data_IF_643743891655
#
_entry.id   IF_643743891655
#
_cell.length_a   1.000
_cell.length_b   1.000
_cell.length_c   1.000
_cell.angle_alpha   90.00
_cell.angle_beta   90.00
_cell.angle_gamma   90.00
#
_symmetry.space_group_name_H-M   'P 1'
#
loop_
_entity.id
_entity.type
_entity.pdbx_description
1 polymer ?
#
# COMPACT_ATOMS: atom_id res chain seq x y z
N UNK A 1 -8.68 -18.82 40.60
CA UNK A 1 -9.13 -17.31 39.75
C UNK A 1 -7.78 -17.18 39.15
N UNK A 2 -8.61 -17.52 37.62
CA UNK A 2 -8.04 -17.20 36.02
C UNK A 2 -8.09 -15.67 36.57
N UNK A 3 -5.99 -14.91 36.04
CA UNK A 3 -5.97 -13.40 36.00
C UNK A 3 -6.30 -13.19 35.08
N UNK A 4 -7.30 -12.11 35.06
CA UNK A 4 -7.88 -11.72 33.75
C UNK A 4 -6.68 -11.11 32.91
N UNK A 5 -6.35 -11.54 31.58
CA UNK A 5 -5.42 -10.96 30.59
C UNK A 5 -5.63 -10.08 30.28
N UNK A 6 -4.74 -9.09 30.48
CA UNK A 6 -4.70 -7.07 29.98
C UNK A 6 -4.89 -7.56 28.76
N UNK A 7 -5.76 -6.90 28.14
CA UNK A 7 -6.03 -6.80 26.39
C UNK A 7 -4.71 -5.81 25.50
N UNK A 8 -4.21 -6.26 24.60
CA UNK A 8 -3.22 -5.05 23.53
C UNK A 8 -3.90 -5.46 22.48
N UNK A 9 -3.21 -4.02 21.72
CA UNK A 9 -3.37 -4.40 20.47
C UNK A 9 -1.56 -4.18 20.03
N UNK A 10 -1.34 -4.66 18.50
CA UNK A 10 0.07 -5.28 17.62
C UNK A 10 -0.20 -5.00 16.58
N UNK A 11 0.83 -4.47 16.07
CA UNK A 11 1.09 -4.28 14.73
C UNK A 11 1.77 -4.92 14.18
N UNK A 12 1.79 -6.02 13.51
CA UNK A 12 2.72 -7.17 12.92
C UNK A 12 3.20 -6.95 11.27
N UNK A 13 4.51 -6.36 11.31
CA UNK A 13 5.46 -6.21 10.06
C UNK A 13 6.46 -6.41 9.72
N UNK A 14 6.94 -6.50 8.92
CA UNK A 14 8.37 -6.79 8.09
C UNK A 14 9.03 -5.51 8.69
N UNK A 15 10.10 -5.62 9.50
CA UNK A 15 11.15 -3.90 9.94
C UNK A 15 12.20 -3.49 8.45
N UNK A 16 12.61 -3.95 8.06
CA UNK A 16 12.94 -3.49 7.07
C UNK A 16 12.50 -2.48 5.89
N UNK A 17 10.69 -2.38 6.06
CA UNK A 17 10.49 -1.63 5.29
C UNK A 17 9.50 -0.91 6.63
N UNK A 18 10.19 -0.55 7.93
CA UNK A 18 9.70 -0.34 8.84
C UNK A 18 9.35 1.22 8.57
N UNK A 19 10.53 2.44 8.18
CA UNK A 19 10.45 3.49 7.83
C UNK A 19 9.51 3.73 6.83
N UNK A 20 9.12 3.12 5.68
CA UNK A 20 8.22 3.38 4.84
C UNK A 20 6.43 2.57 5.33
N UNK A 21 6.60 1.72 6.28
CA UNK A 21 5.39 1.18 6.41
C UNK A 21 4.92 2.41 7.77
N UNK A 22 5.40 2.95 8.38
CA UNK A 22 5.26 4.04 9.57
C UNK A 22 4.53 5.09 9.20
N UNK A 23 5.38 5.32 8.06
CA UNK A 23 5.34 7.24 7.55
C UNK A 23 3.94 6.95 6.83
N UNK A 24 4.11 5.92 6.06
CA UNK A 24 2.68 5.70 5.13
C UNK A 24 1.19 5.67 6.41
N UNK A 25 1.37 4.73 7.23
CA UNK A 25 0.23 4.47 8.35
C UNK A 25 0.32 5.37 9.30
N UNK A 26 1.41 6.33 9.11
CA UNK A 26 1.22 7.59 10.52
C UNK A 26 0.02 7.62 11.17
N UNK A 27 -1.24 8.17 10.61
CA UNK A 27 -2.62 8.59 10.94
C UNK A 27 -2.89 7.40 11.56
N UNK A 28 -3.04 6.17 10.83
CA UNK A 28 -3.47 5.33 11.74
C UNK A 28 -2.77 5.36 12.92
N UNK A 29 -1.64 5.26 13.54
CA UNK A 29 -0.78 4.96 14.82
C UNK A 29 -1.14 6.31 15.38
N UNK A 30 -1.19 7.15 14.91
CA UNK A 30 -1.57 8.66 15.59
C UNK A 30 -3.37 7.87 16.16
N UNK A 31 -4.18 7.54 15.70
CA UNK A 31 -5.39 7.16 15.64
C UNK A 31 -5.01 5.88 16.60
N UNK A 32 -4.64 5.28 16.66
CA UNK A 32 -4.74 3.72 17.50
C UNK A 32 -4.03 4.53 18.66
N UNK A 33 -3.13 5.20 19.12
CA UNK A 33 -2.32 5.59 20.03
C UNK A 33 -3.13 6.09 21.01
N UNK A 34 -4.11 7.34 20.65
CA UNK A 34 -5.70 7.85 21.18
C UNK A 34 -6.17 7.24 22.04
N UNK A 35 -6.21 5.54 21.65
CA UNK A 35 -7.60 5.05 21.58
C UNK A 35 -7.25 3.84 22.69
N UNK A 36 -5.33 3.17 22.59
CA UNK A 36 -5.14 2.32 23.73
C UNK A 36 -4.15 2.93 23.92
N UNK A 37 -3.83 2.43 25.21
CA UNK A 37 -2.62 2.40 26.15
C UNK A 37 -1.33 2.41 25.72
N UNK A 38 -1.32 1.05 25.09
CA UNK A 38 -0.02 0.52 24.30
C UNK A 38 -0.56 -0.41 23.44
N UNK A 39 0.25 0.24 22.27
CA UNK A 39 0.45 -0.74 21.26
C UNK A 39 2.00 -1.09 20.90
N UNK A 40 1.88 -2.56 20.42
CA UNK A 40 3.45 -3.50 20.33
C UNK A 40 3.48 -3.03 19.16
N UNK A 41 4.54 -3.01 17.94
CA UNK A 41 5.07 -3.32 16.74
C UNK A 41 5.92 -4.07 16.96
N UNK A 42 5.54 -5.25 15.93
CA UNK A 42 6.71 -6.71 16.23
C UNK A 42 6.57 -6.90 15.10
N UNK A 43 8.04 -7.45 15.12
CA UNK A 43 9.22 -7.07 13.61
C UNK A 43 9.05 -8.87 13.03
N UNK A 44 8.27 -9.29 12.45
CA UNK A 44 7.61 -10.36 11.57
C UNK A 44 8.89 -11.15 10.77
N UNK A 45 9.92 -10.73 10.99
CA UNK A 45 10.91 -11.01 9.51
C UNK A 45 11.29 -12.66 10.25
N UNK A 46 12.17 -12.54 11.51
CA UNK A 46 12.57 -13.83 12.24
C UNK A 46 11.59 -14.39 12.53
N UNK A 47 10.19 -13.93 12.50
CA UNK A 47 9.16 -15.50 12.16
C UNK A 47 9.20 -15.87 11.04
N UNK A 48 9.47 -15.82 10.11
CA UNK A 48 9.75 -16.72 8.93
C UNK A 48 10.63 -17.97 8.44
N UNK A 49 9.87 -18.72 7.66
CA UNK A 49 10.76 -20.19 7.33
C UNK A 49 11.57 -18.95 6.37
N UNK A 50 12.71 -20.20 6.86
CA UNK A 50 13.90 -19.60 5.86
C UNK A 50 14.80 -18.11 6.21
N UNK A 51 14.48 -17.68 6.96
CA UNK A 51 15.27 -16.75 7.67
C UNK A 51 16.68 -16.44 7.74
N UNK A 52 17.77 -16.47 6.32
CA UNK A 52 18.96 -16.16 6.62
C UNK A 52 19.11 -15.00 7.68
N UNK A 53 19.74 -15.24 8.93
CA UNK A 53 20.11 -13.85 9.91
C UNK A 53 20.91 -12.61 8.96
N UNK A 54 20.60 -11.98 8.28
CA UNK A 54 21.50 -10.93 7.37
C UNK A 54 21.04 -9.99 8.94
N UNK A 55 21.98 -9.94 9.39
CA UNK A 55 22.22 -8.98 10.38
C UNK A 55 22.35 -7.46 9.91
N UNK A 56 21.27 -7.15 9.59
CA UNK A 56 21.03 -5.35 8.96
C UNK A 56 20.72 -4.89 10.20
N UNK A 57 21.61 -4.79 10.83
CA UNK A 57 21.54 -3.58 11.96
C UNK A 57 21.44 -2.20 10.95
N UNK A 58 19.78 -1.96 10.33
CA UNK A 58 19.08 -0.90 10.26
C UNK A 58 19.70 0.25 11.62
N UNK A 59 20.24 0.96 10.89
CA UNK A 59 20.33 2.27 11.79
C UNK A 59 18.78 2.97 11.84
N UNK A 60 19.07 2.93 13.18
CA UNK A 60 17.85 3.56 14.26
C UNK A 60 17.30 5.00 13.97
N UNK A 61 16.67 5.01 12.27
CA UNK A 61 16.54 6.38 11.80
C UNK A 61 15.46 6.44 12.81
N UNK A 62 15.23 8.15 13.26
CA UNK A 62 14.14 8.18 14.13
C UNK A 62 12.99 7.92 13.55
N UNK A 63 12.51 6.98 13.46
CA UNK A 63 10.73 6.88 13.43
C UNK A 63 10.12 7.32 14.16
N UNK A 64 9.07 8.40 13.39
CA UNK A 64 7.79 9.34 14.12
C UNK A 64 6.57 8.35 14.21
N UNK A 65 7.00 7.65 15.39
CA UNK A 65 5.42 7.14 16.02
C UNK A 65 5.10 8.01 17.28
N UNK A 66 3.93 7.58 17.94
CA UNK A 66 3.57 7.95 19.05
C UNK A 66 4.41 6.91 20.76
N UNK A 67 4.26 7.63 21.59
CA UNK A 67 5.70 7.30 22.53
C UNK A 67 4.57 5.67 22.96
N UNK A 68 3.26 5.50 22.92
CA UNK A 68 2.64 4.89 23.29
C UNK A 68 2.49 3.22 22.66
N UNK A 69 3.67 3.96 21.16
CA UNK A 69 4.08 2.46 20.75
C UNK A 69 5.41 1.99 21.07
N UNK A 70 5.26 0.55 21.00
CA UNK A 70 6.54 -0.27 21.51
C UNK A 70 6.99 -1.16 20.50
N UNK A 71 8.23 -0.88 20.44
CA UNK A 71 9.23 -2.02 19.08
C UNK A 71 9.47 -3.45 20.11
N UNK A 72 9.09 -4.38 19.27
CA UNK A 72 9.48 -5.43 19.74
C UNK A 72 10.02 -6.52 18.68
N UNK A 73 11.12 -7.13 18.80
CA UNK A 73 11.99 -7.49 17.97
C UNK A 73 12.58 -9.09 18.46
N UNK A 74 11.20 -9.97 18.52
CA UNK A 74 11.57 -11.46 18.78
C UNK A 74 12.36 -12.11 17.66
N UNK A 75 13.44 -12.55 18.74
CA UNK A 75 14.94 -13.34 17.64
C UNK A 75 14.01 -15.13 17.27
N UNK A 76 12.85 -15.48 17.59
CA UNK A 76 12.46 -16.39 17.10
C UNK A 76 10.75 -16.63 17.93
N UNK A 77 9.87 -18.15 17.46
CA UNK A 77 8.97 -18.02 17.74
C UNK A 77 9.02 -18.22 19.25
N UNK A 78 10.12 -19.07 20.01
CA UNK A 78 10.05 -19.04 21.67
C UNK A 78 10.04 -17.76 22.06
N UNK A 79 10.77 -16.47 22.34
CA UNK A 79 10.78 -15.45 22.82
C UNK A 79 9.26 -14.82 21.97
N UNK A 80 8.63 -14.91 20.93
CA UNK A 80 7.48 -14.16 20.68
C UNK A 80 6.51 -14.95 21.40
N UNK A 81 6.44 -16.61 21.92
CA UNK A 81 5.56 -17.12 23.06
C UNK A 81 5.63 -16.48 24.33
N UNK A 82 6.70 -16.49 24.90
CA UNK A 82 6.91 -16.20 25.86
C UNK A 82 6.72 -14.22 26.35
N UNK A 83 6.52 -13.98 25.68
CA UNK A 83 5.98 -12.35 25.14
C UNK A 83 4.30 -12.39 25.25
N UNK A 84 3.43 -13.92 24.65
CA UNK A 84 2.47 -13.68 24.67
C UNK A 84 1.85 -13.80 26.03
N UNK A 85 2.70 -14.71 27.03
CA UNK A 85 1.92 -15.50 28.05
C UNK A 85 1.06 -14.56 28.76
N UNK A 86 1.49 -13.78 29.28
CA UNK A 86 0.12 -12.45 29.85
C UNK A 86 -0.66 -11.75 29.47
N UNK A 87 -0.54 -11.63 27.98
CA UNK A 87 -0.88 -10.72 27.45
C UNK A 87 -2.73 -11.59 26.22
N UNK A 88 -3.70 -10.65 26.01
CA UNK A 88 -4.46 -11.57 25.33
C UNK A 88 -4.23 -10.05 24.03
N UNK A 89 -4.07 -10.53 23.00
CA UNK A 89 -3.44 -9.30 22.10
C UNK A 89 -3.90 -9.94 20.70
N UNK A 90 -4.46 -8.83 20.09
CA UNK A 90 -4.90 -8.94 18.94
C UNK A 90 -4.12 -7.94 18.18
N UNK A 91 -4.12 -8.48 16.54
CA UNK A 91 -2.79 -8.22 15.92
C UNK A 91 -3.63 -7.45 14.70
N UNK A 92 -3.05 -6.63 14.13
CA UNK A 92 -3.14 -6.07 12.85
C UNK A 92 -2.31 -6.71 11.83
N UNK A 93 -2.93 -7.26 11.64
CA UNK A 93 -1.77 -7.86 10.28
C UNK A 93 -1.40 -6.98 8.99
N UNK A 94 -0.06 -7.05 8.78
CA UNK A 94 0.43 -6.16 7.73
C UNK A 94 1.73 -7.15 6.54
N UNK A 95 1.90 -8.67 7.30
CA UNK A 95 2.48 -9.22 6.51
C UNK A 95 1.80 -10.33 5.95
N UNK A 96 2.33 -10.62 4.50
CA UNK A 96 1.72 -10.93 3.11
C UNK A 96 1.50 -12.88 3.77
N UNK A 97 0.62 -13.13 2.77
CA UNK A 97 0.17 -14.52 2.77
C UNK A 97 1.17 -15.20 1.57
N UNK A 98 2.72 -15.26 2.12
CA UNK A 98 3.60 -16.43 1.53
C UNK A 98 3.86 -17.32 2.18
N UNK A 99 4.66 -18.60 1.47
CA UNK A 99 4.59 -19.89 2.21
C UNK A 99 5.61 -19.26 2.60
N UNK A 100 6.77 -18.32 3.01
CA UNK A 100 7.48 -17.64 4.20
C UNK A 100 6.90 -17.73 5.16
N UNK A 101 5.72 -16.93 5.59
CA UNK A 101 4.54 -16.49 6.17
C UNK A 101 3.87 -17.94 6.79
N UNK A 102 3.63 -18.88 6.41
CA UNK A 102 2.51 -20.22 6.63
C UNK A 102 3.18 -20.24 8.46
N UNK A 103 4.46 -20.81 8.49
CA UNK A 103 4.68 -20.91 10.10
C UNK A 103 4.30 -19.70 11.35
N UNK A 104 4.15 -18.47 10.74
CA UNK A 104 3.69 -17.47 11.22
C UNK A 104 2.02 -17.61 11.99
N UNK A 105 1.36 -17.65 10.68
CA UNK A 105 0.11 -18.29 10.23
C UNK A 105 -0.48 -19.48 11.22
N UNK A 106 0.01 -20.56 11.30
CA UNK A 106 0.05 -21.58 12.43
C UNK A 106 0.07 -21.35 13.54
N UNK A 107 1.44 -20.42 13.99
CA UNK A 107 1.63 -20.55 15.89
C UNK A 107 0.61 -19.47 16.06
N UNK A 108 0.21 -18.42 15.19
CA UNK A 108 -0.88 -17.21 15.67
C UNK A 108 -2.76 -18.10 15.73
N UNK A 109 -2.47 -19.63 14.87
CA UNK A 109 -4.09 -20.83 14.82
C UNK A 109 -4.19 -21.11 16.33
N UNK A 110 -2.37 -21.72 16.31
CA UNK A 110 -2.32 -22.15 17.60
C UNK A 110 -2.30 -21.61 18.95
N UNK A 111 -1.96 -20.11 18.79
CA UNK A 111 -2.06 -19.70 20.26
C UNK A 111 -3.34 -18.57 20.23
N UNK A 112 -4.42 -19.37 19.14
CA UNK A 112 -5.90 -18.91 19.13
C UNK A 112 -5.84 -17.34 19.32
N UNK A 113 -4.51 -16.26 18.41
CA UNK A 113 -4.32 -15.25 17.87
C UNK A 113 -5.45 -14.48 17.38
N UNK A 114 -6.28 -13.90 17.41
CA UNK A 114 -7.17 -12.68 16.55
C UNK A 114 -6.63 -11.97 15.94
N UNK A 115 -6.94 -11.89 14.69
CA UNK A 115 -5.91 -10.93 13.76
C UNK A 115 -7.05 -10.07 12.86
N UNK A 116 -6.95 -9.12 12.50
CA UNK A 116 -7.69 -7.62 11.74
C UNK A 116 -6.69 -7.86 10.41
N UNK A 117 -6.99 -7.33 9.35
CA UNK A 117 -6.13 -6.54 8.39
C UNK A 117 -6.58 -5.50 7.90
N UNK A 118 -5.84 -4.11 7.62
CA UNK A 118 -5.91 -3.11 7.46
C UNK A 118 -5.71 -2.85 5.80
N UNK A 119 -6.08 -2.62 4.41
CA UNK A 119 -5.91 -2.66 3.52
C UNK A 119 -6.89 -1.39 3.08
N UNK A 120 -6.53 -0.27 3.76
CA UNK A 120 -7.67 0.96 2.51
C UNK A 120 -6.66 1.87 2.01
N UNK A 121 -5.89 1.39 1.36
CA UNK A 121 -5.13 2.35 0.21
C UNK A 121 -5.59 2.49 -1.41
N UNK A 122 -6.69 2.26 -0.91
CA UNK A 122 -7.72 2.44 -2.11
C UNK A 122 -6.99 2.85 -3.88
N UNK A 123 -6.10 1.83 -4.26
CA UNK A 123 -5.19 1.14 -4.71
C UNK A 123 -6.00 -0.23 -5.68
N UNK A 124 -6.15 -0.04 -7.10
CA UNK A 124 -6.68 -1.13 -8.01
C UNK A 124 -6.15 -2.75 -7.74
N UNK A 125 -6.53 -3.43 -7.64
CA UNK A 125 -5.71 -4.85 -7.35
C UNK A 125 -4.86 -5.32 -8.19
N UNK A 126 -3.62 -5.05 -7.76
CA UNK A 126 -2.32 -5.49 -9.20
C UNK A 126 -2.57 -6.57 -9.52
N UNK A 127 -2.96 -6.98 -11.15
CA UNK A 127 -2.46 -7.60 -11.88
C UNK A 127 -1.22 -8.59 -11.32
N UNK A 128 -1.03 -9.68 -11.40
CA UNK A 128 0.33 -10.30 -11.62
C UNK A 128 1.25 -10.27 -12.35
N UNK A 129 1.84 -9.83 -12.16
CA UNK A 129 3.44 -9.81 -12.64
C UNK A 129 3.51 -10.76 -14.25
N UNK A 130 3.81 -10.14 -15.30
CA UNK A 130 4.18 -10.89 -16.49
C UNK A 130 5.13 -11.81 -15.68
N UNK A 131 5.65 -12.95 -16.13
CA UNK A 131 6.25 -13.97 -15.65
C UNK A 131 7.49 -14.10 -17.24
N UNK A 132 8.65 -13.36 -17.49
CA UNK A 132 9.22 -14.30 -18.28
C UNK A 132 9.76 -15.05 -18.45
N UNK A 133 9.60 -16.19 -18.60
CA UNK A 133 10.29 -17.78 -18.56
C UNK A 133 11.31 -18.09 -19.24
N UNK A 134 11.36 -17.03 -20.57
CA UNK A 134 12.12 -17.10 -21.05
C UNK A 134 13.60 -17.03 -20.63
N UNK A 135 13.48 -15.38 -20.21
CA UNK A 135 14.54 -14.60 -19.16
C UNK A 135 15.14 -15.55 -17.87
N UNK A 136 14.40 -15.67 -17.55
CA UNK A 136 14.63 -16.12 -15.90
C UNK A 136 13.80 -16.93 -15.39
N UNK A 137 14.05 -18.43 -16.25
CA UNK A 137 13.52 -19.79 -15.39
C UNK A 137 12.48 -20.19 -14.03
N UNK A 138 14.11 -20.02 -13.38
CA UNK A 138 14.21 -20.59 -11.99
C UNK A 138 13.37 -18.99 -11.20
N UNK A 139 13.38 -18.02 -11.41
CA UNK A 139 13.05 -16.49 -10.38
C UNK A 139 11.98 -16.74 -11.33
N UNK A 140 10.96 -16.78 -11.97
CA UNK A 140 10.07 -16.99 -12.49
C UNK A 140 8.92 -18.33 -11.76
N UNK A 141 9.47 -19.20 -12.20
CA UNK A 141 8.95 -20.77 -11.16
C UNK A 141 8.62 -20.25 -9.37
N UNK A 142 10.38 -19.94 -8.95
CA UNK A 142 10.00 -19.60 -7.30
C UNK A 142 8.23 -18.35 -7.25
N UNK A 143 8.63 -17.39 -8.04
CA UNK A 143 7.55 -16.68 -7.72
C UNK A 143 6.65 -16.93 -8.33
N UNK A 144 5.99 -17.82 -8.85
CA UNK A 144 4.70 -18.97 -9.42
C UNK A 144 4.53 -19.49 -8.29
N UNK A 145 5.80 -20.07 -7.49
CA UNK A 145 5.10 -21.28 -6.27
C UNK A 145 5.12 -20.32 -5.17
N UNK A 146 5.38 -19.52 -5.27
CA UNK A 146 5.30 -18.59 -4.03
C UNK A 146 4.47 -17.37 -3.68
N UNK A 147 3.90 -16.65 -5.14
CA UNK A 147 3.17 -15.28 -5.04
C UNK A 147 1.71 -16.53 -5.71
N UNK A 148 1.37 -17.51 -6.73
CA UNK A 148 0.42 -17.78 -7.17
C UNK A 148 -0.03 -18.83 -6.38
N UNK A 149 0.78 -19.92 -5.98
CA UNK A 149 0.49 -21.27 -5.96
C UNK A 149 0.12 -21.33 -3.95
N UNK A 150 0.93 -20.79 -3.43
CA UNK A 150 1.06 -21.04 -1.99
C UNK A 150 0.31 -19.78 -1.35
N UNK A 151 0.43 -18.69 -1.61
CA UNK A 151 -0.68 -17.56 -1.53
C UNK A 151 -2.03 -18.09 -1.08
N UNK A 152 -2.55 -19.10 -2.46
CA UNK A 152 -3.59 -20.07 -2.45
C UNK A 152 -3.97 -20.89 -1.47
N UNK A 153 -2.72 -21.64 -1.38
CA UNK A 153 -2.94 -22.98 -0.49
C UNK A 153 -3.08 -22.14 0.73
N UNK A 154 -2.35 -20.89 1.41
CA UNK A 154 -2.71 -20.57 2.67
C UNK A 154 -4.15 -19.87 2.77
N UNK A 155 -4.85 -19.55 1.69
CA UNK A 155 -6.03 -19.11 1.86
C UNK A 155 -6.95 -20.01 1.97
N UNK A 156 -6.91 -20.96 0.58
CA UNK A 156 -7.58 -22.85 1.55
C UNK A 156 -7.78 -23.05 2.83
N UNK A 157 -6.06 -23.15 3.45
CA UNK A 157 -6.05 -23.64 4.59
C UNK A 157 -6.15 -22.47 5.33
N UNK A 158 -7.04 -21.47 5.29
CA UNK A 158 -7.23 -20.15 6.34
C UNK A 158 -8.91 -21.07 6.03
N UNK A 159 -9.79 -20.86 5.07
CA UNK A 159 -10.85 -21.19 4.44
C UNK A 159 -11.42 -22.63 5.31
N UNK A 160 -10.65 -23.70 5.71
CA UNK A 160 -10.51 -24.99 6.48
C UNK A 160 -10.11 -24.67 7.86
N UNK A 161 -9.96 -23.58 7.95
CA UNK A 161 -9.80 -23.46 10.10
C UNK A 161 -7.77 -24.27 9.93
N UNK A 162 -7.51 -24.51 9.11
CA UNK A 162 -5.73 -25.26 9.34
C UNK A 162 -4.98 -23.74 10.17
N UNK A 163 -5.57 -22.61 9.37
CA UNK A 163 -3.95 -21.41 9.88
C UNK A 163 -5.24 -20.59 10.13
N UNK A 164 -4.89 -19.40 10.83
CA UNK A 164 -5.39 -18.40 11.77
C UNK A 164 -6.06 -17.84 10.62
N UNK A 165 -7.72 -17.68 10.67
CA UNK A 165 -8.39 -16.28 9.92
C UNK A 165 -8.60 -14.88 10.07
N UNK A 166 -8.89 -14.26 9.68
CA UNK A 166 -9.03 -12.81 9.53
C UNK A 166 -10.39 -12.42 10.09
N UNK A 167 -10.56 -11.94 11.99
CA UNK A 167 -11.63 -11.69 12.32
C UNK A 167 -12.26 -10.90 11.47
N UNK A 168 -11.72 -9.34 11.05
CA UNK A 168 -12.34 -8.42 10.23
C UNK A 168 -10.97 -7.71 8.84
N UNK A 169 -11.42 -7.74 7.77
CA UNK A 169 -10.95 -7.24 6.88
C UNK A 169 -11.08 -6.21 6.69
N UNK A 170 -10.72 -5.00 6.82
CA UNK A 170 -10.91 -3.54 6.78
C UNK A 170 -10.75 -3.18 4.96
N UNK A 171 -11.44 -2.68 4.01
CA UNK A 171 -11.04 -2.53 2.45
C UNK A 171 -12.12 -0.70 2.22
N UNK A 172 -11.07 -0.35 1.44
CA UNK A 172 -11.26 0.96 1.06
C UNK A 172 -12.04 0.71 -0.44
N UNK A 173 -12.05 -0.42 -0.98
CA UNK A 173 -12.75 -0.99 -2.14
C UNK A 173 -13.82 -1.39 -2.66
N UNK A 174 -14.37 -0.96 -2.58
CA UNK A 174 -15.87 -1.74 -2.88
C UNK A 174 -16.10 -2.30 -4.13
N UNK A 175 -15.50 -2.36 -4.79
CA UNK A 175 -15.29 -3.84 -6.29
C UNK A 175 -15.13 -4.87 -5.77
N UNK A 176 -13.96 -4.86 -5.25
CA UNK A 176 -13.80 -6.59 -4.52
C UNK A 176 -14.67 -7.62 -3.50
N UNK A 177 -15.72 -6.31 -2.68
CA UNK A 177 -17.04 -7.42 -1.85
C UNK A 177 -17.68 -7.68 -3.43
N UNK A 178 -18.10 -6.35 -4.68
CA UNK A 178 -18.91 -6.76 -5.51
C UNK A 178 -18.76 -8.20 -6.76
N UNK A 179 -16.95 -8.29 -6.70
CA UNK A 179 -16.66 -9.41 -7.21
C UNK A 179 -16.82 -10.89 -6.18
N UNK A 180 -16.59 -10.78 -5.48
CA UNK A 180 -17.31 -11.71 -3.82
C UNK A 180 -18.47 -11.96 -4.21
N UNK A 181 -19.37 -11.17 -4.16
CA UNK A 181 -20.73 -11.16 -4.36
C UNK A 181 -21.36 -11.91 -5.70
N UNK A 182 -20.66 -11.76 -6.51
CA UNK A 182 -20.92 -11.95 -8.64
C UNK A 182 -20.19 -13.32 -8.49
N UNK A 183 -19.62 -13.73 -7.46
CA UNK A 183 -19.12 -15.05 -7.59
C UNK A 183 -19.75 -16.17 -6.85
N UNK A 184 -20.36 -17.06 -7.82
CA UNK A 184 -21.47 -17.88 -6.50
C UNK A 184 -19.91 -18.53 -5.71
N UNK A 185 -19.12 -19.39 -5.76
CA UNK A 185 -18.31 -20.52 -4.89
C UNK A 185 -17.88 -19.09 -3.75
N UNK A 186 -17.43 -18.15 -4.12
CA UNK A 186 -16.92 -16.88 -3.14
C UNK A 186 -17.59 -16.24 -1.83
N UNK A 187 -19.36 -16.15 -2.39
CA UNK A 187 -20.40 -15.51 -2.01
C UNK A 187 -20.77 -16.42 -1.29
N UNK A 188 -20.90 -17.98 -1.67
CA UNK A 188 -21.39 -18.81 -0.50
C UNK A 188 -20.31 -19.13 0.54
N UNK A 189 -18.81 -19.35 -0.12
CA UNK A 189 -17.93 -19.39 1.49
C UNK A 189 -18.04 -18.00 2.26
N UNK A 190 -18.18 -16.72 1.66
CA UNK A 190 -18.55 -15.54 2.37
C UNK A 190 -19.89 -15.75 3.62
N UNK A 191 -20.73 -16.11 2.72
CA UNK A 191 -22.04 -16.19 3.73
C UNK A 191 -21.78 -17.20 4.41
N UNK A 192 -21.26 -18.38 4.47
CA UNK A 192 -21.14 -19.53 5.84
C UNK A 192 -19.94 -19.36 6.48
N UNK A 193 -19.10 -18.21 6.62
CA UNK A 193 -17.88 -17.79 7.45
C UNK A 193 -16.89 -18.81 6.72
N UNK A 194 -16.84 -19.15 5.72
CA UNK A 194 -15.41 -20.02 5.60
C UNK A 194 -14.87 -19.35 4.77
N UNK A 195 -15.35 -18.13 4.55
CA UNK A 195 -14.19 -17.18 3.72
C UNK A 195 -12.97 -17.01 4.86
N UNK A 196 -11.68 -16.64 3.97
CA UNK A 196 -10.75 -16.24 4.90
C UNK A 196 -10.16 -15.19 6.02
N UNK A 197 -11.86 -13.82 5.48
CA UNK A 197 -12.04 -13.03 6.53
C UNK A 197 -13.76 -13.34 6.26
N UNK A 198 -13.99 -13.50 8.16
CA UNK A 198 -15.21 -13.80 8.68
C UNK A 198 -16.29 -12.33 8.35
N UNK A 199 -15.52 -11.33 8.30
CA UNK A 199 -16.19 -10.03 8.17
C UNK A 199 -15.27 -9.07 7.26
N UNK A 200 -15.92 -8.24 6.49
CA UNK A 200 -15.22 -7.51 5.94
C UNK A 200 -15.51 -5.85 6.01
N UNK A 201 -15.56 -4.91 5.99
CA UNK A 201 -15.61 -3.78 6.44
C UNK A 201 -15.01 -2.86 5.43
N UNK A 202 -16.17 -2.06 4.95
CA UNK A 202 -15.78 -0.64 3.92
C UNK A 202 -15.52 0.30 5.07
N UNK A 203 -14.18 0.72 4.09
CA UNK A 203 -14.17 2.35 4.90
C UNK A 203 -13.20 3.52 4.15
N UNK A 204 -13.26 3.80 4.32
CA UNK A 204 -12.43 5.38 3.52
C UNK A 204 -11.26 5.06 3.47
N UNK A 205 -10.16 5.82 2.44
CA UNK A 205 -8.99 4.73 2.59
C UNK A 205 -8.21 6.31 2.85
N UNK A 206 -7.18 5.93 3.35
CA UNK A 206 -6.37 7.02 4.08
C UNK A 206 -5.93 8.15 3.59
N UNK A 207 -5.27 7.98 1.52
CA UNK A 207 -5.47 9.11 1.16
C UNK A 207 -6.74 10.26 1.34
N UNK A 208 -7.85 9.48 1.31
CA UNK A 208 -9.06 10.57 1.75
C UNK A 208 -8.72 11.17 3.00
N UNK A 209 -8.41 10.05 4.07
CA UNK A 209 -8.69 10.58 5.50
C UNK A 209 -7.35 11.95 5.84
N UNK A 210 -6.62 12.16 5.01
CA UNK A 210 -5.08 12.64 5.07
C UNK A 210 -5.85 14.17 4.66
N UNK A 211 -6.48 14.26 3.08
CA UNK A 211 -6.81 14.99 2.46
C UNK A 211 -7.87 15.97 3.42
N UNK A 212 -9.05 15.11 3.82
CA UNK A 212 -10.00 15.75 4.79
C UNK A 212 -9.49 16.59 6.06
N UNK A 213 -8.47 15.81 6.77
CA UNK A 213 -8.23 16.69 7.82
C UNK A 213 -7.56 17.80 7.75
N UNK A 214 -6.53 17.55 6.78
CA UNK A 214 -5.50 18.89 6.36
C UNK A 214 -5.85 19.79 5.61
N UNK A 215 -6.81 19.64 4.88
CA UNK A 215 -7.54 20.84 3.90
C UNK A 215 -6.41 21.55 3.02
N UNK A 216 -5.63 21.01 2.40
CA UNK A 216 -4.53 21.23 2.26
C UNK A 216 -4.89 22.45 0.96
N UNK A 217 -4.42 23.50 1.15
CA UNK A 217 -4.92 24.99 -0.20
C UNK A 217 -4.22 24.45 -1.46
N UNK A 218 -5.21 24.57 -2.29
CA UNK A 218 -5.25 24.17 -3.70
C UNK A 218 -4.41 25.24 -4.22
N UNK A 219 -3.65 25.18 -4.99
CA UNK A 219 -2.84 25.93 -5.85
C UNK A 219 -2.37 25.22 -7.43
N UNK A 220 -1.97 26.64 -8.54
CA UNK A 220 -1.82 25.68 -9.39
C UNK A 220 0.20 26.34 -9.93
N UNK A 221 0.79 26.39 -9.02
CA UNK A 221 1.93 26.92 -8.79
C UNK A 221 3.05 26.04 -9.81
N UNK A 222 2.88 24.86 -9.69
CA UNK A 222 4.21 24.07 -10.74
C UNK A 222 3.57 22.48 -11.34
N UNK A 223 4.52 21.81 -11.96
CA UNK A 223 3.79 20.81 -12.68
C UNK A 223 4.79 19.76 -11.44
N UNK A 224 3.61 18.68 -11.51
CA UNK A 224 4.49 17.56 -10.46
C UNK A 224 4.82 16.42 -11.02
N UNK A 225 5.95 16.00 -10.61
CA UNK A 225 6.81 14.77 -11.69
C UNK A 225 6.53 13.32 -10.62
N UNK A 226 5.83 12.36 -10.55
CA UNK A 226 5.57 11.51 -9.67
C UNK A 226 6.95 10.38 -10.04
N UNK A 227 7.95 10.54 -9.92
CA UNK A 227 9.21 9.11 -10.30
C UNK A 227 8.82 8.01 -9.67
N UNK A 228 9.23 7.07 -10.45
CA UNK A 228 9.35 5.67 -10.04
C UNK A 228 10.34 5.42 -10.53
N UNK A 229 10.97 4.60 -9.45
CA UNK A 229 12.50 3.84 -10.13
C UNK A 229 12.29 2.81 -10.88
N UNK A 230 13.59 2.91 -11.90
CA UNK A 230 13.96 2.03 -12.66
C UNK A 230 14.17 0.76 -12.10
N UNK A 231 15.04 0.82 -11.35
CA UNK A 231 15.37 -0.93 -10.61
C UNK A 231 14.66 -1.18 -9.12
N UNK A 232 13.25 -0.62 -9.34
CA UNK A 232 12.02 -1.29 -8.52
C UNK A 232 12.33 -2.96 -8.17
N UNK A 233 12.95 -3.19 -6.96
CA UNK A 233 12.78 -4.55 -5.96
C UNK A 233 11.87 -5.39 -6.64
N UNK A 234 10.66 -5.22 -7.06
CA UNK A 234 9.86 -5.83 -7.41
C UNK A 234 9.85 -6.41 -9.22
N UNK A 235 11.08 -5.18 -9.64
CA UNK A 235 11.27 -5.72 -11.53
C UNK A 235 12.51 -6.27 -11.19
N UNK A 236 13.47 -6.29 -10.15
CA UNK A 236 14.59 -6.82 -10.20
C UNK A 236 14.23 -7.89 -10.39
N UNK A 237 13.48 -8.77 -9.45
CA UNK A 237 13.13 -10.29 -9.85
C UNK A 237 12.79 -10.29 -11.10
N UNK A 238 12.48 -10.31 -11.65
CA UNK A 238 11.87 -10.44 -13.64
C UNK A 238 12.90 -10.09 -14.83
N UNK A 239 13.95 -9.42 -14.18
CA UNK A 239 14.60 -9.07 -15.57
C UNK A 239 16.19 -9.00 -14.58
N UNK A 240 17.07 -9.05 -15.61
CA UNK A 240 18.40 -8.59 -15.22
C UNK A 240 18.77 -6.56 -15.15
N UNK A 241 19.40 -6.53 -14.15
CA UNK A 241 19.47 -5.19 -13.97
C UNK A 241 19.92 -4.18 -15.07
N UNK A 242 19.19 -3.24 -14.98
CA UNK A 242 19.56 -2.18 -16.03
C UNK A 242 20.96 -1.82 -16.07
N UNK A 243 21.10 -1.96 -17.78
CA UNK A 243 22.59 -1.02 -17.39
C UNK A 243 22.49 0.80 -17.72
N UNK A 244 23.75 0.93 -17.51
CA UNK A 244 23.73 2.58 -17.27
C UNK A 244 23.78 3.36 -18.68
N UNK A 245 23.48 2.77 -19.69
CA UNK A 245 23.00 3.23 -21.07
C UNK A 245 21.34 3.44 -20.92
N UNK A 246 20.93 2.06 -20.72
CA UNK A 246 19.69 2.56 -20.50
C UNK A 246 18.95 3.65 -19.63
N UNK A 247 19.82 3.77 -18.39
CA UNK A 247 19.30 4.30 -17.19
C UNK A 247 19.54 5.78 -18.19
N UNK A 248 20.68 6.06 -18.59
CA UNK A 248 21.04 7.72 -18.68
C UNK A 248 19.87 7.55 -19.72
N UNK A 249 19.70 6.88 -20.75
CA UNK A 249 18.76 7.37 -21.88
C UNK A 249 17.29 7.64 -21.63
N UNK A 250 16.78 6.79 -20.43
CA UNK A 250 15.74 6.46 -19.23
C UNK A 250 15.56 8.08 -18.88
N UNK A 251 16.62 9.09 -18.25
CA UNK A 251 16.87 10.08 -17.64
C UNK A 251 16.77 11.31 -18.57
N UNK A 252 17.76 10.82 -19.78
CA UNK A 252 17.44 12.10 -20.66
C UNK A 252 16.23 12.21 -21.29
N UNK A 253 15.76 11.42 -21.80
CA UNK A 253 14.12 11.58 -22.06
C UNK A 253 13.13 12.60 -21.15
N UNK A 254 13.26 11.94 -20.01
CA UNK A 254 12.90 12.38 -18.96
C UNK A 254 13.00 13.78 -18.51
N UNK A 255 14.10 14.08 -18.72
CA UNK A 255 14.29 15.94 -18.28
C UNK A 255 14.14 16.32 -19.35
N UNK A 256 14.29 15.93 -20.79
CA UNK A 256 13.73 16.60 -22.34
C UNK A 256 12.34 17.00 -21.88
N UNK A 257 11.36 16.00 -21.53
CA UNK A 257 9.92 15.93 -21.43
C UNK A 257 9.79 16.66 -20.38
N UNK A 258 10.39 17.08 -19.34
CA UNK A 258 9.97 18.01 -18.15
C UNK A 258 10.25 19.03 -18.53
N UNK A 259 11.48 19.59 -18.99
CA UNK A 259 11.81 20.99 -19.36
C UNK A 259 10.50 21.45 -20.54
N UNK A 260 10.73 20.60 -21.66
CA UNK A 260 9.13 20.94 -22.37
C UNK A 260 7.87 21.41 -21.91
N UNK A 261 7.66 20.87 -21.02
CA UNK A 261 6.53 20.97 -20.31
C UNK A 261 6.79 22.37 -19.10
N UNK A 262 7.70 22.29 -18.69
CA UNK A 262 8.08 23.83 -17.97
C UNK A 262 8.13 24.78 -19.04
N UNK A 263 8.71 24.61 -19.66
CA UNK A 263 8.46 26.02 -20.72
C UNK A 263 6.93 26.41 -21.49
N UNK A 264 6.61 25.24 -21.91
CA UNK A 264 5.24 25.58 -22.88
C UNK A 264 4.16 26.19 -21.63
N UNK A 265 4.32 25.63 -20.27
CA UNK A 265 3.13 25.71 -18.76
C UNK A 265 4.06 27.26 -18.66
N UNK A 266 4.83 27.52 -18.61
CA UNK A 266 5.90 28.62 -17.82
C UNK A 266 5.41 28.14 -16.31
N UNK A 267 6.02 26.91 -15.85
CA UNK A 267 5.97 26.71 -14.61
C UNK A 267 7.37 25.46 -13.99
N UNK A 268 7.65 25.93 -13.04
CA UNK A 268 8.43 25.23 -12.38
C UNK A 268 8.30 23.72 -12.04
N UNK A 269 8.74 22.70 -12.63
CA UNK A 269 8.48 21.16 -12.16
C UNK A 269 9.49 20.73 -10.97
N UNK A 270 8.91 19.98 -10.16
CA UNK A 270 9.01 19.68 -8.75
C UNK A 270 9.03 17.99 -9.45
N UNK A 271 10.18 17.37 -9.03
CA UNK A 271 9.98 15.74 -8.96
C UNK A 271 10.06 15.66 -7.48
N UNK A 272 8.84 14.48 -7.23
CA UNK A 272 8.31 13.92 -5.92
C UNK A 272 9.26 12.22 -6.31
N UNK A 273 10.02 11.70 -5.46
CA UNK A 273 10.73 10.05 -5.43
C UNK A 273 9.74 9.59 -4.32
N UNK A 274 10.40 8.40 -4.68
CA UNK A 274 9.57 7.67 -3.23
C UNK A 274 10.52 7.50 -2.06
N UNK A 275 9.89 7.45 -0.94
CA UNK A 275 10.72 7.18 0.38
C UNK A 275 11.87 6.39 0.74
N UNK A 276 11.97 5.27 -0.19
CA UNK A 276 12.67 4.40 -0.23
C UNK A 276 14.05 4.68 -1.36
N UNK A 277 13.89 5.96 -2.26
CA UNK A 277 15.09 5.99 -2.69
C UNK A 277 16.37 6.99 -1.97
N UNK A 278 17.22 6.64 -2.55
CA UNK A 278 18.74 7.26 -2.43
C UNK A 278 18.32 8.86 -3.40
N UNK A 279 18.35 9.91 -2.58
CA UNK A 279 17.95 11.33 -2.72
C UNK A 279 18.86 12.07 -3.97
N UNK A 280 20.52 11.85 -3.34
CA UNK A 280 21.53 12.18 -4.04
C UNK A 280 22.02 11.61 -5.49
N UNK A 281 21.88 10.21 -5.83
CA UNK A 281 21.46 10.04 -6.56
C UNK A 281 20.81 10.15 -7.74
N UNK A 282 19.00 10.45 -7.19
CA UNK A 282 18.10 11.11 -7.83
C UNK A 282 18.54 12.64 -8.52
N UNK A 283 19.07 13.09 -7.58
CA UNK A 283 19.24 14.59 -7.85
C UNK A 283 20.16 14.88 -9.11
N UNK A 284 21.34 13.84 -9.03
CA UNK A 284 22.25 13.87 -9.86
C UNK A 284 21.41 13.86 -11.22
N UNK A 285 20.79 12.62 -11.98
CA UNK A 285 20.11 12.39 -13.02
C UNK A 285 19.09 13.55 -13.26
N UNK A 286 18.74 14.70 -12.41
CA UNK A 286 17.68 15.14 -12.47
C UNK A 286 18.65 16.53 -11.83
N UNK A 287 19.49 17.18 -11.90
CA UNK A 287 19.84 18.21 -11.29
C UNK A 287 19.20 19.66 -12.00
N UNK A 288 18.10 19.65 -12.62
CA UNK A 288 18.01 21.00 -13.29
C UNK A 288 16.53 20.91 -12.91
N UNK A 289 16.14 20.17 -11.50
CA UNK A 289 14.71 20.03 -11.42
C UNK A 289 15.04 20.21 -9.97
N UNK A 290 14.37 20.67 -8.95
CA UNK A 290 13.83 20.32 -7.90
C UNK A 290 13.27 19.25 -7.63
N UNK A 291 14.08 18.02 -6.83
CA UNK A 291 13.85 16.57 -6.38
C UNK A 291 13.53 16.94 -4.81
N UNK A 292 12.15 16.31 -4.80
CA UNK A 292 12.35 16.14 -2.94
C UNK A 292 11.83 14.62 -2.29
N UNK A 293 11.52 14.43 -1.06
CA UNK A 293 11.35 13.54 -0.70
C UNK A 293 10.50 13.31 0.21
N UNK A 294 9.10 12.28 0.58
CA UNK A 294 8.16 12.81 1.96
C UNK A 294 7.56 14.01 1.68
N UNK A 295 7.01 14.62 1.07
CA UNK A 295 6.68 15.56 0.49
C UNK A 295 5.34 15.88 -0.19
N UNK A 296 5.26 14.67 -1.25
CA UNK A 296 4.41 14.35 -2.15
C UNK A 296 2.96 15.57 -1.92
N UNK A 297 2.46 14.83 -1.40
CA UNK A 297 1.17 15.55 -1.29
C UNK A 297 0.91 16.60 -0.76
N UNK A 298 1.87 17.29 -0.76
CA UNK A 298 1.79 18.68 -0.41
C UNK A 298 1.72 19.27 -1.67
N UNK A 299 3.15 18.85 -2.61
CA UNK A 299 2.98 19.20 -3.98
C UNK A 299 1.98 18.83 -5.21
N UNK A 300 1.51 17.60 -4.77
CA UNK A 300 0.06 17.75 -5.99
C UNK A 300 -0.78 18.43 -5.28
N UNK A 301 -0.94 18.68 -4.18
CA UNK A 301 -2.27 19.75 -3.75
C UNK A 301 -1.62 21.10 -4.73
N UNK A 302 -0.18 21.61 -4.49
CA UNK A 302 -0.25 22.83 -5.39
C UNK A 302 0.06 22.60 -6.72
N UNK A 303 -0.18 21.70 -7.53
CA UNK A 303 0.00 21.41 -8.46
C UNK A 303 -0.95 21.65 -10.12
N UNK A 304 -0.45 22.65 -10.82
CA UNK A 304 -1.00 22.53 -12.54
C UNK A 304 -1.30 21.48 -12.97
N UNK A 305 -0.21 20.50 -13.45
CA UNK A 305 -0.66 18.99 -13.82
C UNK A 305 0.64 18.32 -13.19
N UNK A 306 0.26 16.98 -12.70
CA UNK A 306 0.55 16.02 -12.32
C UNK A 306 0.89 14.89 -13.54
N UNK A 307 2.10 14.42 -13.37
CA UNK A 307 3.21 13.76 -14.74
C UNK A 307 3.46 12.58 -13.61
N UNK A 308 2.94 11.05 -14.09
CA UNK A 308 3.32 9.95 -13.60
C UNK A 308 3.61 8.88 -14.28
N UNK A 309 4.40 7.92 -14.01
CA UNK A 309 4.68 6.83 -14.66
C UNK A 309 3.93 5.66 -14.06
N UNK A 310 4.13 5.06 -13.02
CA UNK A 310 3.62 3.83 -12.35
C UNK A 310 3.20 4.16 -10.41
N UNK A 311 3.80 5.48 -10.35
CA UNK A 311 3.59 5.63 -8.61
C UNK A 311 2.07 5.74 -8.24
N UNK A 312 2.28 4.96 -7.32
CA UNK A 312 0.54 5.08 -6.71
C UNK A 312 0.59 6.45 -5.83
N UNK A 313 1.26 7.30 -5.79
CA UNK A 313 0.49 8.83 -5.03
C UNK A 313 0.14 9.31 -6.22
N UNK A 314 -0.09 8.77 -7.76
CA UNK A 314 -1.07 9.45 -8.43
C UNK A 314 -2.93 9.28 -7.88
N UNK A 315 -3.12 8.43 -6.90
CA UNK A 315 -4.38 8.66 -5.83
C UNK A 315 -4.61 9.89 -5.69
N UNK A 316 -3.77 11.00 -4.99
CA UNK A 316 -3.66 12.23 -4.46
C UNK A 316 -4.15 12.77 -5.63
N UNK A 317 -3.78 12.97 -6.72
CA UNK A 317 -4.19 13.81 -7.79
C UNK A 317 -5.26 13.47 -8.43
N UNK A 318 -6.12 12.33 -8.25
CA UNK A 318 -7.57 12.00 -8.78
C UNK A 318 -7.91 12.14 -7.73
N UNK A 319 -8.06 12.21 -6.33
CA UNK A 319 -8.77 12.52 -5.44
C UNK A 319 -9.26 14.51 -5.32
N UNK A 320 -8.23 14.75 -5.65
CA UNK A 320 -8.25 16.46 -6.06
C UNK A 320 -8.50 16.75 -7.35
N UNK A 321 -8.67 15.59 -8.37
CA UNK A 321 -9.32 16.13 -9.53
C UNK A 321 -8.19 17.24 -9.98
N UNK A 322 -7.35 16.95 -10.47
CA UNK A 322 -5.94 17.45 -11.22
C UNK A 322 -5.70 17.03 -12.25
N UNK A 323 -4.63 17.29 -13.33
CA UNK A 323 -4.96 17.35 -14.41
C UNK A 323 -3.76 16.42 -14.01
N UNK A 324 -3.96 14.65 -14.62
CA UNK A 324 -2.90 13.99 -14.81
C UNK A 324 -2.57 13.55 -16.24
N UNK A 325 -1.14 13.36 -16.37
CA UNK A 325 -0.37 12.87 -17.43
C UNK A 325 0.40 11.38 -17.43
N UNK A 326 -0.16 10.72 -17.95
CA UNK A 326 0.80 9.34 -17.80
C UNK A 326 2.20 9.27 -18.61
N UNK A 327 3.07 9.31 -17.88
CA UNK A 327 4.63 9.18 -19.00
C UNK A 327 4.85 7.71 -19.32
N UNK A 328 4.91 7.10 -20.47
CA UNK A 328 5.30 5.85 -21.07
C UNK A 328 6.89 5.55 -21.32
N UNK A 329 7.47 4.82 -20.96
CA UNK A 329 9.02 5.17 -20.99
C UNK A 329 9.17 3.29 -21.81
N UNK A 330 9.88 3.19 -22.93
CA UNK A 330 10.16 2.24 -23.52
C UNK A 330 11.16 1.52 -22.38
N UNK A 331 12.12 2.18 -21.92
CA UNK A 331 13.54 2.06 -21.12
C UNK A 331 13.23 1.31 -20.01
N UNK A 332 11.55 1.48 -19.10
CA UNK A 332 11.29 0.94 -18.22
C UNK A 332 10.93 -0.91 -18.69
N UNK A 333 11.21 -1.61 -17.80
CA UNK A 333 10.40 -3.25 -17.44
C UNK A 333 9.20 -3.22 -18.08
N UNK A 334 8.36 -4.27 -18.73
CA UNK A 334 7.25 -4.56 -18.99
C UNK A 334 6.45 -4.78 -18.17
N UNK A 335 6.91 -5.23 -16.98
CA UNK A 335 5.98 -5.12 -16.24
C UNK A 335 5.38 -3.59 -15.23
N UNK A 336 6.40 -2.21 -14.98
CA UNK A 336 6.48 -1.52 -14.89
C UNK A 336 5.27 -0.26 -15.80
N UNK A 337 5.94 -0.61 -17.21
CA UNK A 337 5.05 -0.05 -18.32
C UNK A 337 3.62 -0.66 -18.10
N UNK A 338 3.36 -1.68 -18.22
CA UNK A 338 2.17 -2.30 -17.80
C UNK A 338 1.57 -1.74 -16.27
N UNK A 339 1.96 -1.37 -15.26
CA UNK A 339 1.49 -0.96 -14.45
C UNK A 339 0.79 0.26 -14.71
N UNK A 340 2.32 1.26 -15.71
CA UNK A 340 1.47 2.43 -15.62
C UNK A 340 0.39 3.02 -16.16
N UNK A 341 0.37 2.20 -17.59
CA UNK A 341 -0.87 2.34 -18.32
C UNK A 341 -2.22 1.06 -17.83
N UNK A 342 -2.34 0.69 -17.02
CA UNK A 342 -3.72 0.35 -16.46
C UNK A 342 -3.80 1.13 -15.01
N UNK A 343 -3.14 1.33 -14.54
CA UNK A 343 -2.89 2.87 -13.71
C UNK A 343 -4.18 4.03 -14.96
N UNK A 344 -3.09 4.32 -15.95
CA UNK A 344 -3.89 5.43 -16.73
C UNK A 344 -5.37 4.70 -16.62
N UNK A 345 -5.70 3.27 -17.55
CA UNK A 345 -6.58 2.83 -17.69
C UNK A 345 -8.09 2.58 -16.92
N UNK A 346 -7.61 2.22 -15.50
CA UNK A 346 -7.94 2.39 -14.33
C UNK A 346 -8.84 3.57 -13.92
N UNK A 347 -7.76 4.85 -13.44
CA UNK A 347 -8.51 5.85 -13.27
C UNK A 347 -8.62 6.55 -14.40
N UNK A 348 -8.56 6.49 -15.82
CA UNK A 348 -9.07 7.63 -16.71
C UNK A 348 -7.86 8.40 -17.28
N UNK A 349 -7.35 8.47 -16.40
CA UNK A 349 -5.90 9.51 -17.35
C UNK A 349 -5.21 9.19 -18.86
N UNK A 350 -5.13 10.65 -19.36
CA UNK A 350 -4.00 10.73 -20.21
C UNK A 350 -2.89 10.19 -20.42
N UNK A 351 -2.67 9.11 -21.64
CA UNK A 351 -1.21 8.93 -21.61
C UNK A 351 -0.32 9.21 -22.59
N UNK A 352 0.90 9.37 -22.83
CA UNK A 352 1.60 9.45 -24.03
C UNK A 352 2.81 9.02 -23.76
N UNK A 353 3.99 8.95 -24.95
CA UNK A 353 5.36 8.00 -24.80
C UNK A 353 6.09 9.40 -24.52
N UNK A 354 7.06 9.57 -23.72
CA UNK A 354 8.15 10.24 -23.34
C UNK A 354 8.97 11.12 -24.37
N UNK A 355 9.27 10.08 -25.51
CA UNK A 355 9.76 10.57 -26.76
C UNK A 355 8.88 11.18 -27.07
N UNK A 356 7.83 11.39 -27.42
CA UNK A 356 6.81 11.81 -28.32
C UNK A 356 5.92 12.92 -27.51
N UNK A 357 6.61 13.19 -26.03
CA UNK A 357 6.14 14.66 -25.60
C UNK A 357 6.71 15.92 -26.46
N UNK A 358 7.55 15.72 -27.28
CA UNK A 358 8.19 17.02 -27.51
C UNK A 358 7.49 17.42 -28.84
N UNK A 359 6.69 16.74 -29.13
CA UNK A 359 6.01 17.05 -30.27
C UNK A 359 4.13 17.47 -30.01
N UNK A 360 4.31 17.37 -28.94
CA UNK A 360 3.03 17.38 -28.58
C UNK A 360 2.24 18.86 -28.47
N UNK A 361 1.43 19.40 -28.95
CA UNK A 361 1.03 20.53 -28.48
C UNK A 361 0.41 20.77 -26.97
N UNK A 362 0.90 22.08 -26.52
CA UNK A 362 0.06 22.29 -24.75
C UNK A 362 -1.08 22.16 -25.08
N UNK A 363 -1.86 22.99 -25.78
CA UNK A 363 -3.22 23.06 -25.62
C UNK A 363 -4.41 21.35 -25.86
N UNK A 364 -3.48 20.77 -26.73
CA UNK A 364 -4.09 18.88 -26.85
C UNK A 364 -4.06 18.36 -25.19
N UNK A 365 -2.36 18.75 -24.21
CA UNK A 365 -2.39 18.37 -23.52
C UNK A 365 -3.30 19.01 -22.37
N UNK A 366 -3.90 19.80 -22.44
CA UNK A 366 -4.41 20.59 -21.44
C UNK A 366 -6.03 20.34 -21.71
N UNK A 367 -6.28 20.24 -23.16
CA UNK A 367 -7.63 20.00 -23.28
C UNK A 367 -8.55 18.24 -23.30
N UNK A 368 -7.13 17.43 -23.48
CA UNK A 368 -7.27 15.76 -23.53
C UNK A 368 -7.29 15.40 -21.60
N UNK A 369 -6.59 16.27 -20.70
CA UNK A 369 -6.13 16.22 -19.66
C UNK A 369 -7.66 16.97 -18.41
N UNK A 370 -8.05 17.50 -18.97
CA UNK A 370 -9.53 18.28 -18.57
C UNK A 370 -10.25 17.29 -18.71
N UNK A 371 -10.83 16.68 -19.90
CA UNK A 371 -11.82 15.99 -20.40
C UNK A 371 -11.62 14.63 -19.74
N UNK A 372 -10.18 13.93 -18.57
CA UNK A 372 -10.61 12.67 -17.77
C UNK A 372 -11.03 13.46 -16.66
N UNK A 373 -11.22 14.86 -15.89
CA UNK A 373 -11.23 14.82 -14.69
C UNK A 373 -12.72 14.16 -14.34
N UNK A 374 -14.04 14.71 -15.21
CA UNK A 374 -15.67 14.04 -14.91
C UNK A 374 -14.81 12.67 -14.69
N UNK A 375 -14.40 11.67 -15.13
CA UNK A 375 -14.61 10.12 -15.15
C UNK A 375 -13.60 9.96 -13.51
N UNK A 376 -13.08 10.75 -12.79
CA UNK A 376 -12.12 10.50 -11.92
C UNK A 376 -13.62 9.94 -10.39
N UNK A 377 -14.63 10.90 -10.54
CA UNK A 377 -15.42 10.35 -9.78
C UNK A 377 -16.08 9.31 -9.57
N UNK A 378 -16.26 8.30 -10.36
CA UNK A 378 -16.30 7.02 -10.29
C UNK A 378 -15.36 6.10 -9.74
N UNK A 379 -14.45 6.31 -10.27
CA UNK A 379 -12.87 6.02 -8.82
C UNK A 379 -12.67 6.02 -7.78
N UNK A 380 -12.76 8.04 -7.50
CA UNK A 380 -13.03 8.24 -5.82
C UNK A 380 -13.72 7.57 -4.97
N UNK A 381 -15.52 7.40 -5.99
CA UNK A 381 -16.73 6.96 -5.10
C UNK A 381 -16.62 5.11 -4.75
N UNK A 382 -16.04 4.42 -5.56
CA UNK A 382 -15.26 3.20 -5.51
C UNK A 382 -14.12 2.87 -4.93
N UNK A 383 -13.43 3.41 -4.65
CA UNK A 383 -12.06 3.24 -4.19
C UNK A 383 -11.40 4.04 -2.75
N UNK A 384 -12.04 4.70 -2.49
CA UNK A 384 -11.42 6.01 -1.82
C UNK A 384 -12.87 6.78 -0.80
N UNK A 385 -13.97 7.43 -1.21
CA UNK A 385 -15.09 7.49 -0.35
C UNK A 385 -15.73 6.30 -0.56
N UNK A 386 -15.67 5.73 0.01
CA UNK A 386 -16.89 4.29 0.14
C UNK A 386 -18.59 4.47 0.83
N UNK A 387 -17.88 5.27 2.34
CA UNK A 387 -19.07 5.51 2.91
C UNK A 387 -19.53 7.35 2.98
N UNK A 388 -19.69 7.72 4.06
CA UNK A 388 -19.86 9.21 4.19
C UNK A 388 -18.34 9.63 4.01
N UNK A 389 -18.18 10.74 2.80
CA UNK A 389 -16.75 11.49 2.68
C UNK A 389 -16.77 12.24 4.08
N UNK A 390 -17.38 12.53 4.82
CA UNK A 390 -17.19 12.78 6.06
C UNK A 390 -17.03 12.35 7.64
N UNK A 391 -16.70 10.84 7.17
CA UNK A 391 -16.32 9.94 8.43
C UNK A 391 -14.80 9.77 8.19
N UNK A 392 -13.78 9.51 8.41
CA UNK A 392 -12.67 9.20 8.63
C UNK A 392 -12.70 7.78 8.49
N UNK A 393 -11.97 6.89 7.19
CA UNK A 393 -11.79 5.65 7.62
C UNK A 393 -11.18 4.61 8.69
N UNK A 394 -9.77 5.94 9.09
CA UNK A 394 -9.23 5.58 10.13
C UNK A 394 -10.01 5.56 11.76
N UNK A 395 -10.60 6.40 11.67
CA UNK A 395 -11.59 6.34 12.84
C UNK A 395 -12.72 4.95 12.95
N UNK A 396 -13.17 4.87 11.85
CA UNK A 396 -14.26 3.63 11.74
C UNK A 396 -13.46 2.18 11.97
N UNK A 397 -11.99 2.28 11.51
CA UNK A 397 -10.72 1.10 12.12
C UNK A 397 -11.02 0.71 13.24
N UNK A 398 -10.39 2.11 14.12
CA UNK A 398 -10.42 1.98 15.74
C UNK A 398 -11.85 1.98 16.29
N UNK A 399 -13.00 2.28 16.40
CA UNK A 399 -14.06 2.09 16.69
C UNK A 399 -14.43 0.66 16.49
N UNK A 400 -14.05 -0.02 15.58
CA UNK A 400 -14.74 -1.30 14.86
C UNK A 400 -13.88 -2.09 15.80
N UNK A 401 -12.57 -1.87 15.74
CA UNK A 401 -11.38 -2.57 16.54
C UNK A 401 -12.46 -2.82 18.39
N UNK A 402 -12.29 -1.21 18.62
CA UNK A 402 -12.67 -0.93 20.08
C UNK A 402 -13.86 -1.98 20.38
N UNK A 403 -14.96 -2.42 19.92
CA UNK A 403 -16.49 -2.48 19.53
C UNK A 403 -16.30 -4.05 19.54
N UNK A 404 -15.45 -4.59 18.99
CA UNK A 404 -15.34 -6.27 19.09
C UNK A 404 -14.56 -7.25 19.83
N UNK A 405 -13.43 -6.28 20.13
CA UNK A 405 -12.45 -6.93 20.54
C UNK A 405 -12.00 -6.19 22.06
N UNK A 406 -12.37 -4.72 22.85
CA UNK A 406 -12.83 -4.54 23.54
C UNK A 406 -13.24 -4.16 24.67
N UNK A 407 -14.51 -3.95 23.95
CA UNK A 407 -15.86 -3.55 24.90
C UNK A 407 -16.50 -4.84 25.61
N UNK A 408 -15.81 -4.65 26.92
CA UNK A 408 -16.55 -5.70 27.77
C UNK A 408 -18.12 -6.15 28.00
N UNK A 409 -18.87 -5.05 27.26
CA UNK A 409 -20.45 -5.59 27.46
C UNK A 409 -20.84 -6.73 25.86
N UNK A 410 -20.18 -6.97 25.71
CA UNK A 410 -20.35 -8.26 24.86
C UNK A 410 -20.43 -10.08 25.12
N UNK A 411 -20.12 -10.08 26.03
CA UNK A 411 -20.21 -11.55 27.05
C UNK A 411 -21.62 -11.91 27.65
N UNK A 412 -22.72 -10.31 27.79
CA UNK A 412 -23.84 -10.10 28.35
C UNK A 412 -24.75 -11.32 26.85
N UNK A 413 -25.01 -10.72 25.91
CA UNK A 413 -25.70 -11.20 24.59
C UNK A 413 -25.68 -12.70 24.40
N UNK A 414 -24.36 -12.56 24.19
CA UNK A 414 -24.37 -14.24 23.62
C UNK A 414 -25.25 -15.85 24.86
N UNK A 415 -25.82 -15.21 26.20
CA UNK A 415 -26.55 -16.27 26.96
C UNK A 415 -27.83 -16.35 27.23
N UNK A 416 -28.22 -15.59 25.32
CA UNK A 416 -29.70 -15.17 25.84
C UNK A 416 -29.97 -16.10 24.43
N UNK A 417 -29.09 -16.73 23.97
CA UNK A 417 -29.84 -17.68 22.36
C UNK A 417 -28.76 -19.20 22.25
N UNK A 418 -29.66 -19.61 23.35
CA UNK A 418 -29.29 -21.33 23.36
C UNK A 418 -30.41 -22.06 23.69
#
# INVERSE_FOLDING_TARGET
MKKQKKKYLSYLTPFKNLKGTTHVNQELFENLSKNFEKIYIINSENLEFFNKKENNGGEKEKINIPNNCIFFNPKDFKEFSEFLVDKDILVINNFGRTFKKLKLHLFLKYKNIKMVQVSNIGYPNHQPAIMDFKKNTILSLKYFFDMIIFRKIVIILGNLGLVAKLEIRFLSNKIIIERIRKNPIKNFLYKKKLFYAKKIVLVNSRSHDSLYKNKPALSEKYIVHLDANLNHPDDLLFREKIDEKTIDNHYYFLNKSLKKLSEDFKKEVIVCIHPGYDLAKHQSYLSQFKVIQFRTREYICKSYLVTVMDSSAVMDAILLKKRVLGLVSEYRCANSRRRGLLNANTYGFMTTNMKKITSLDKNKILTETEKKIPGYDYFVNNFHTINNPKILGNDQIVETIKKNFFNDDNLTLQNHQS
#
